data_IF_593807507126
#
_entry.id   IF_593807507126
#
_cell.length_a   1.000
_cell.length_b   1.000
_cell.length_c   1.000
_cell.angle_alpha   90.00
_cell.angle_beta   90.00
_cell.angle_gamma   90.00
#
_symmetry.space_group_name_H-M   'P 1'
#
loop_
_entity.id
_entity.type
_entity.pdbx_description
1 polymer ?
#
# COMPACT_ATOMS: atom_id res chain seq x y z
N UNK A 1 19.15 -12.18 -38.78
CA UNK A 1 17.76 -12.71 -38.73
C UNK A 1 17.57 -12.36 -37.84
N UNK A 2 16.01 -11.63 -37.91
CA UNK A 2 15.58 -11.15 -36.86
C UNK A 2 14.04 -12.25 -36.85
N UNK A 3 14.39 -12.93 -35.58
CA UNK A 3 13.60 -14.10 -35.60
C UNK A 3 12.19 -13.24 -34.55
N UNK A 4 11.28 -13.29 -35.50
CA UNK A 4 10.03 -12.94 -34.94
C UNK A 4 9.51 -13.91 -34.34
N UNK A 5 10.16 -14.21 -32.89
CA UNK A 5 9.99 -14.56 -32.01
C UNK A 5 8.39 -14.40 -31.17
N UNK A 6 7.11 -15.15 -31.53
CA UNK A 6 5.82 -15.10 -31.60
C UNK A 6 5.44 -15.99 -30.49
N UNK A 7 4.72 -15.11 -29.39
CA UNK A 7 4.28 -16.21 -28.36
C UNK A 7 3.23 -17.00 -29.19
N UNK A 8 3.23 -18.33 -28.81
CA UNK A 8 2.01 -19.12 -29.56
C UNK A 8 0.65 -19.24 -28.72
N UNK A 9 0.76 -18.56 -27.09
CA UNK A 9 -0.09 -18.61 -26.71
C UNK A 9 0.03 -17.46 -25.22
N UNK A 10 -0.78 -17.16 -24.93
CA UNK A 10 -1.01 -16.43 -23.78
C UNK A 10 -1.90 -16.43 -22.60
N UNK A 11 -1.06 -16.29 -21.19
CA UNK A 11 -2.59 -16.40 -19.93
C UNK A 11 -2.42 -15.61 -19.12
N UNK A 12 -3.47 -15.24 -18.81
CA UNK A 12 -4.14 -13.99 -17.91
C UNK A 12 -4.65 -14.73 -16.77
N UNK A 13 -4.00 -14.76 -15.95
CA UNK A 13 -4.63 -16.05 -14.69
C UNK A 13 -4.95 -14.58 -13.46
N UNK A 14 -5.68 -15.32 -12.55
CA UNK A 14 -6.43 -14.43 -11.51
C UNK A 14 -6.29 -15.75 -10.38
N UNK A 15 -5.46 -14.87 -9.23
CA UNK A 15 -5.16 -16.18 -8.14
C UNK A 15 -5.43 -15.33 -6.71
N UNK A 16 -5.51 -16.46 -5.72
CA UNK A 16 -5.67 -16.35 -4.73
C UNK A 16 -4.46 -16.08 -4.19
N UNK A 17 -3.92 -14.54 -3.83
CA UNK A 17 -2.58 -14.81 -3.29
C UNK A 17 -1.26 -14.69 -4.07
N UNK A 18 -1.54 -14.92 -5.25
CA UNK A 18 -0.40 -15.06 -6.25
C UNK A 18 0.44 -16.55 -6.67
N UNK A 19 -0.40 -17.47 -5.85
CA UNK A 19 -0.20 -18.65 -6.08
C UNK A 19 -0.60 -18.98 -7.06
N UNK A 20 0.08 -20.06 -8.19
CA UNK A 20 0.05 -20.41 -9.93
C UNK A 20 -1.07 -21.75 -9.74
N UNK A 21 -1.48 -22.41 -8.57
CA UNK A 21 -1.56 -23.37 -8.07
C UNK A 21 -3.20 -23.05 -8.08
N UNK A 22 -5.08 -24.12 -8.07
CA UNK A 22 -5.79 -23.39 -8.03
C UNK A 22 -6.25 -21.58 -8.43
N UNK A 23 -5.62 -21.31 -9.49
CA UNK A 23 -6.37 -20.44 -10.33
C UNK A 23 -6.85 -20.18 -11.42
N UNK A 24 -7.89 -19.77 -11.45
CA UNK A 24 -8.49 -19.02 -12.74
C UNK A 24 -7.54 -18.27 -14.16
N UNK A 25 -7.95 -19.05 -15.22
CA UNK A 25 -7.17 -18.49 -16.36
C UNK A 25 -8.25 -18.15 -17.41
N UNK A 26 -8.02 -17.22 -17.99
CA UNK A 26 -8.45 -16.85 -20.04
C UNK A 26 -7.00 -17.02 -20.86
N UNK A 27 -6.89 -18.27 -21.50
CA UNK A 27 -6.00 -18.42 -22.20
C UNK A 27 -6.19 -17.95 -23.61
N UNK A 28 -5.62 -17.47 -24.22
CA UNK A 28 -5.94 -16.63 -25.65
C UNK A 28 -4.55 -17.89 -26.62
N UNK A 29 -5.32 -18.10 -27.44
CA UNK A 29 -4.18 -19.06 -28.17
C UNK A 29 -5.28 -19.24 -29.58
N UNK A 30 -4.33 -19.17 -31.14
CA UNK A 30 -4.87 -19.31 -32.29
C UNK A 30 -6.24 -18.38 -32.79
N UNK A 31 -6.06 -16.97 -31.76
CA UNK A 31 -7.08 -16.14 -32.27
C UNK A 31 -8.68 -16.28 -31.41
N UNK A 32 -8.04 -17.30 -30.35
CA UNK A 32 -9.65 -17.61 -29.20
C UNK A 32 -8.92 -17.11 -28.01
N UNK A 33 -9.82 -16.71 -27.27
CA UNK A 33 -9.96 -16.81 -25.77
C UNK A 33 -10.20 -18.13 -25.09
N UNK A 34 -10.11 -18.51 -24.51
CA UNK A 34 -10.96 -19.79 -23.80
C UNK A 34 -10.44 -19.59 -22.61
N UNK A 35 -11.51 -19.75 -21.55
CA UNK A 35 -12.08 -20.05 -19.91
C UNK A 35 -11.00 -21.81 -19.53
N UNK A 36 -10.49 -21.07 -18.16
CA UNK A 36 -10.00 -22.32 -17.77
C UNK A 36 -9.16 -22.10 -16.24
N UNK A 37 -8.82 -23.26 -15.42
CA UNK A 37 -7.99 -23.59 -14.12
C UNK A 37 -7.07 -24.00 -14.34
N UNK A 38 -6.20 -23.77 -13.67
CA UNK A 38 -5.31 -24.27 -13.15
C UNK A 38 -4.97 -24.98 -12.25
N UNK A 39 -5.07 -26.86 -11.83
CA UNK A 39 -5.77 -27.19 -10.79
C UNK A 39 -4.69 -27.34 -9.67
N UNK A 40 -4.91 -28.19 -8.43
CA UNK A 40 -3.40 -27.92 -7.66
C UNK A 40 -2.40 -28.81 -7.66
N UNK A 41 -2.04 -29.50 -9.60
CA UNK A 41 -1.33 -30.45 -9.25
C UNK A 41 -0.64 -29.61 -10.77
N UNK A 42 -0.96 -28.02 -10.41
CA UNK A 42 -0.11 -27.12 -12.00
C UNK A 42 -0.74 -27.65 -13.15
N UNK A 43 -2.31 -28.17 -13.91
CA UNK A 43 -2.85 -28.79 -14.59
C UNK A 43 -3.35 -27.85 -15.08
N UNK A 44 -3.53 -27.55 -16.72
CA UNK A 44 -4.41 -26.79 -17.03
C UNK A 44 -5.55 -27.50 -17.79
N UNK A 45 -6.67 -26.99 -17.18
CA UNK A 45 -7.84 -27.15 -17.45
C UNK A 45 -8.88 -26.53 -18.31
N UNK A 46 -9.54 -27.02 -19.44
CA UNK A 46 -10.71 -26.52 -19.76
C UNK A 46 -11.54 -26.22 -19.21
N UNK A 47 -12.74 -24.73 -19.12
CA UNK A 47 -14.24 -25.04 -18.57
C UNK A 47 -15.16 -25.15 -19.19
N UNK A 48 -16.22 -26.24 -18.57
CA UNK A 48 -17.11 -25.98 -19.52
C UNK A 48 -18.12 -24.81 -19.58
N UNK A 49 -18.10 -23.87 -18.30
CA UNK A 49 -18.70 -22.47 -18.75
C UNK A 49 -17.04 -21.72 -19.37
N UNK A 50 -17.91 -20.51 -19.97
CA UNK A 50 -16.53 -19.42 -20.53
C UNK A 50 -17.35 -18.34 -20.55
N UNK A 51 -16.40 -17.85 -19.34
CA UNK A 51 -16.78 -16.51 -18.52
C UNK A 51 -15.37 -15.27 -18.97
N UNK A 52 -14.42 -15.88 -19.58
CA UNK A 52 -13.56 -14.97 -20.20
C UNK A 52 -14.13 -14.61 -21.93
N UNK A 53 -14.60 -13.59 -22.19
CA UNK A 53 -14.68 -13.09 -23.59
C UNK A 53 -14.15 -11.99 -24.45
N UNK A 54 -13.97 -12.71 -25.32
CA UNK A 54 -12.38 -11.51 -26.13
C UNK A 54 -13.65 -10.59 -27.32
N UNK A 55 -13.13 -9.78 -27.24
CA UNK A 55 -13.77 -8.17 -27.45
C UNK A 55 -13.04 -7.46 -28.66
N UNK A 56 -12.23 -7.31 -29.13
CA UNK A 56 -11.45 -6.57 -29.65
C UNK A 56 -10.04 -7.25 -29.87
N UNK A 57 -9.29 -7.22 -31.28
CA UNK A 57 -8.35 -7.78 -31.53
C UNK A 57 -7.70 -6.81 -32.45
N UNK A 58 -6.75 -6.20 -32.47
CA UNK A 58 -5.19 -5.79 -33.30
C UNK A 58 -4.23 -6.36 -33.52
N UNK A 59 -3.17 -5.61 -34.45
CA UNK A 59 -2.14 -6.69 -34.93
C UNK A 59 -1.24 -6.97 -33.60
N UNK A 60 -1.09 -6.36 -32.24
CA UNK A 60 -0.13 -7.12 -31.31
C UNK A 60 -1.37 -6.46 -29.82
N UNK A 61 -2.56 -6.30 -30.25
CA UNK A 61 -2.97 -6.44 -28.81
C UNK A 61 -4.55 -6.65 -28.86
N UNK A 62 -4.93 -7.32 -27.97
CA UNK A 62 -6.78 -7.74 -27.63
C UNK A 62 -7.33 -7.04 -26.29
N UNK A 63 -8.46 -7.21 -26.41
CA UNK A 63 -9.39 -7.07 -25.09
C UNK A 63 -10.23 -7.86 -24.95
N UNK A 64 -10.47 -8.21 -23.98
CA UNK A 64 -11.62 -9.11 -23.37
C UNK A 64 -12.39 -8.42 -21.78
N UNK A 65 -13.75 -9.27 -21.91
CA UNK A 65 -14.36 -9.02 -20.83
C UNK A 65 -14.26 -10.14 -20.08
N UNK A 66 -14.28 -9.94 -18.66
CA UNK A 66 -14.94 -11.45 -17.81
C UNK A 66 -16.00 -10.72 -16.40
N UNK A 67 -16.95 -11.25 -15.99
CA UNK A 67 -17.61 -10.65 -15.11
C UNK A 67 -16.81 -11.07 -14.28
N UNK A 68 -17.06 -9.65 -13.07
CA UNK A 68 -16.08 -10.05 -11.63
C UNK A 68 -16.15 -10.93 -10.74
N UNK A 69 -18.13 -11.42 -10.87
CA UNK A 69 -18.68 -12.71 -9.99
C UNK A 69 -19.17 -13.47 -11.08
N UNK A 70 -19.21 -14.67 -11.09
CA UNK A 70 -19.38 -15.82 -11.62
C UNK A 70 -19.95 -16.65 -11.13
N UNK A 71 -20.49 -17.74 -11.47
CA UNK A 71 -21.36 -18.80 -11.36
C UNK A 71 -20.43 -19.85 -11.40
N UNK A 72 -18.84 -19.81 -11.81
CA UNK A 72 -18.62 -21.30 -11.73
C UNK A 72 -17.41 -21.83 -10.66
N UNK A 73 -17.74 -22.48 -10.20
CA UNK A 73 -17.10 -23.17 -8.88
C UNK A 73 -15.59 -23.16 -9.04
N UNK A 74 -14.77 -22.99 -10.24
CA UNK A 74 -13.46 -23.23 -10.69
C UNK A 74 -12.94 -21.30 -10.91
N UNK A 75 -13.42 -20.31 -10.97
CA UNK A 75 -13.46 -19.07 -10.83
C UNK A 75 -13.14 -18.53 -9.76
N UNK A 76 -12.27 -17.01 -9.68
CA UNK A 76 -11.87 -16.64 -8.65
C UNK A 76 -13.24 -15.02 -8.43
N UNK A 77 -13.52 -14.95 -7.34
CA UNK A 77 -14.40 -13.75 -7.49
C UNK A 77 -13.64 -12.49 -7.15
N UNK A 78 -13.77 -11.46 -8.03
CA UNK A 78 -12.74 -10.59 -8.15
C UNK A 78 -13.55 -9.61 -6.96
N UNK A 79 -12.94 -8.86 -6.07
CA UNK A 79 -13.69 -8.09 -5.32
C UNK A 79 -12.83 -6.79 -4.88
N UNK A 80 -13.37 -5.76 -4.21
CA UNK A 80 -12.39 -4.45 -4.55
C UNK A 80 -11.23 -4.63 -3.45
N UNK A 81 -9.94 -4.37 -3.14
CA UNK A 81 -8.82 -4.51 -2.92
C UNK A 81 -7.85 -5.01 -3.59
N UNK A 82 -7.14 -5.53 -3.17
CA UNK A 82 -5.34 -6.44 -3.63
C UNK A 82 -5.86 -7.72 -4.65
N UNK A 83 -5.75 -7.78 -5.53
CA UNK A 83 -5.65 -8.88 -6.54
C UNK A 83 -4.35 -9.03 -7.27
N UNK A 84 -4.39 -10.30 -7.16
CA UNK A 84 -3.14 -11.22 -7.66
C UNK A 84 -3.09 -11.85 -9.47
N UNK A 85 -2.48 -10.90 -10.21
CA UNK A 85 -2.94 -11.43 -11.44
C UNK A 85 -1.43 -12.26 -12.29
N UNK A 86 -1.66 -13.41 -13.06
CA UNK A 86 -0.49 -14.19 -13.47
C UNK A 86 -0.74 -13.81 -14.72
N UNK A 87 0.38 -13.34 -15.66
CA UNK A 87 0.69 -13.52 -16.89
C UNK A 87 1.67 -14.37 -17.10
N UNK A 88 1.34 -15.40 -18.20
CA UNK A 88 1.74 -16.31 -18.67
C UNK A 88 2.16 -16.82 -20.08
N UNK A 89 3.20 -17.60 -20.79
CA UNK A 89 3.35 -17.52 -22.28
C UNK A 89 4.24 -18.56 -22.52
N UNK A 90 4.34 -19.22 -23.99
CA UNK A 90 5.42 -19.40 -24.09
C UNK A 90 5.44 -20.01 -25.94
N UNK A 91 6.40 -20.44 -26.30
CA UNK A 91 6.49 -20.79 -28.16
C UNK A 91 5.35 -21.87 -28.41
N UNK A 92 5.52 -22.89 -27.35
CA UNK A 92 4.98 -24.45 -27.60
C UNK A 92 4.05 -24.33 -26.31
N UNK A 93 2.37 -24.59 -26.68
CA UNK A 93 1.49 -24.62 -25.49
C UNK A 93 1.34 -26.21 -24.91
N UNK A 94 2.11 -25.71 -23.81
CA UNK A 94 2.27 -27.19 -22.43
C UNK A 94 0.45 -26.92 -21.70
N UNK A 95 0.10 -28.30 -21.13
CA UNK A 95 -0.50 -28.19 -19.63
C UNK A 95 -0.14 -28.22 -18.67
N UNK A 96 1.20 -28.55 -18.49
CA UNK A 96 1.79 -28.19 -17.30
C UNK A 96 2.09 -27.06 -17.13
N UNK A 97 1.77 -26.96 -16.28
CA UNK A 97 1.69 -25.20 -15.86
C UNK A 97 2.96 -24.91 -15.40
N UNK A 98 4.04 -25.58 -14.52
CA UNK A 98 5.07 -26.17 -13.96
C UNK A 98 6.27 -26.53 -14.96
N UNK A 99 5.97 -26.67 -16.27
CA UNK A 99 7.25 -26.78 -17.34
C UNK A 99 8.18 -25.83 -17.48
N UNK A 100 9.12 -25.87 -17.49
CA UNK A 100 10.20 -24.51 -17.96
C UNK A 100 10.27 -23.77 -19.35
N UNK A 101 8.99 -24.20 -20.19
CA UNK A 101 8.59 -23.85 -21.55
C UNK A 101 8.01 -22.85 -21.02
N UNK A 102 7.08 -22.38 -20.31
CA UNK A 102 6.36 -21.83 -19.69
C UNK A 102 6.74 -20.41 -18.62
N UNK A 103 6.97 -19.25 -19.41
CA UNK A 103 7.58 -17.92 -18.91
C UNK A 103 6.08 -17.86 -17.88
N UNK A 104 5.92 -16.95 -16.73
CA UNK A 104 5.39 -16.93 -15.96
C UNK A 104 5.85 -15.58 -15.57
N UNK A 105 4.80 -14.49 -14.87
CA UNK A 105 5.15 -13.40 -13.98
C UNK A 105 3.78 -12.81 -13.36
N UNK A 106 3.76 -13.20 -11.75
CA UNK A 106 2.84 -12.83 -10.83
C UNK A 106 3.02 -11.13 -10.56
N UNK A 107 1.90 -10.24 -11.00
CA UNK A 107 1.47 -9.03 -11.14
C UNK A 107 0.40 -8.72 -9.34
N UNK A 108 0.74 -7.66 -8.66
CA UNK A 108 -0.30 -7.14 -8.13
C UNK A 108 -0.93 -5.97 -8.55
N UNK A 109 -2.25 -5.86 -8.22
CA UNK A 109 -2.85 -4.97 -8.53
C UNK A 109 -4.07 -4.60 -7.80
N UNK A 110 -3.87 -3.02 -7.48
CA UNK A 110 -5.53 -2.83 -6.20
C UNK A 110 -6.13 -2.55 -7.60
N UNK A 111 -7.31 -3.35 -6.83
CA UNK A 111 -8.96 -3.13 -8.00
C UNK A 111 -9.69 -1.84 -6.88
N UNK A 112 -10.14 -0.84 -7.48
CA UNK A 112 -11.13 0.00 -6.80
C UNK A 112 -12.76 -0.07 -7.40
N UNK A 113 -13.82 -0.77 -6.96
CA UNK A 113 -14.84 -1.21 -7.42
C UNK A 113 -15.80 0.26 -6.28
N UNK A 114 -15.69 1.57 -7.48
CA UNK A 114 -16.67 2.75 -7.16
C UNK A 114 -17.74 2.44 -7.53
N UNK A 115 -18.77 3.02 -6.31
CA UNK A 115 -19.71 3.79 -6.74
C UNK A 115 -19.87 4.52 -6.93
N UNK A 116 -20.45 5.49 -7.92
CA UNK A 116 -20.46 6.56 -9.13
C UNK A 116 -20.10 8.30 -8.36
N UNK A 117 -19.27 7.56 -7.06
CA UNK A 117 -18.48 9.63 -6.18
C UNK A 117 -17.21 9.22 -6.17
N UNK A 118 -16.70 8.37 -7.22
CA UNK A 118 -15.21 9.08 -7.31
C UNK A 118 -15.58 10.30 -8.09
N UNK A 119 -15.36 11.45 -7.37
CA UNK A 119 -15.05 12.53 -7.76
C UNK A 119 -13.84 12.03 -8.63
N UNK A 120 -13.88 12.12 -9.98
CA UNK A 120 -12.58 12.69 -10.59
C UNK A 120 -12.19 13.94 -9.45
N UNK A 121 -10.80 13.21 -8.90
CA UNK A 121 -10.06 14.45 -8.36
C UNK A 121 -9.21 14.72 -9.19
N UNK A 122 -10.01 16.01 -10.13
CA UNK A 122 -9.55 17.17 -10.53
C UNK A 122 -8.48 17.79 -9.71
N UNK A 123 -7.38 17.04 -9.60
CA UNK A 123 -6.11 17.47 -8.71
C UNK A 123 -6.17 19.36 -9.35
N UNK A 124 -7.09 19.88 -8.13
CA UNK A 124 -7.11 21.65 -8.11
C UNK A 124 -5.45 22.06 -7.81
N UNK A 125 -4.85 22.56 -9.00
CA UNK A 125 -3.58 22.92 -8.69
C UNK A 125 -3.80 23.90 -7.75
N UNK A 126 -3.95 24.49 -6.68
CA UNK A 126 -4.37 25.19 -5.59
C UNK A 126 -2.78 25.55 -5.85
N UNK A 127 -2.92 27.38 -6.28
CA UNK A 127 -1.93 28.08 -6.99
C UNK A 127 -1.13 28.53 -5.70
N UNK A 128 -1.66 28.30 -4.36
CA UNK A 128 -0.76 29.10 -2.95
C UNK A 128 -0.45 27.65 -2.24
N UNK A 129 0.11 26.74 -2.86
CA UNK A 129 0.68 25.36 -1.90
C UNK A 129 2.12 25.59 -1.91
N UNK A 130 2.85 25.40 -0.71
CA UNK A 130 4.24 25.21 -0.40
C UNK A 130 4.28 24.28 0.04
N UNK A 131 6.03 23.21 0.20
CA UNK A 131 5.98 22.10 0.24
C UNK A 131 7.32 21.93 1.20
N UNK A 132 7.55 20.90 2.19
CA UNK A 132 8.55 20.69 3.03
C UNK A 132 8.77 19.24 3.28
N UNK A 133 10.35 18.78 3.16
CA UNK A 133 10.96 17.72 3.01
C UNK A 133 11.01 17.37 4.46
N UNK A 134 11.03 16.06 5.22
CA UNK A 134 11.62 15.47 5.60
C UNK A 134 12.33 14.54 5.59
N UNK A 135 13.92 13.87 5.26
CA UNK A 135 14.59 12.83 4.56
C UNK A 135 15.56 12.08 5.77
N UNK A 136 15.93 10.95 5.39
CA UNK A 136 16.70 10.14 6.25
C UNK A 136 18.01 11.22 6.76
N UNK A 137 18.52 12.45 6.16
CA UNK A 137 19.79 13.27 5.99
C UNK A 137 21.17 12.44 5.65
N UNK A 138 20.92 11.11 5.12
CA UNK A 138 22.39 10.67 4.38
C UNK A 138 22.51 9.33 5.74
N UNK A 139 21.15 8.84 6.10
CA UNK A 139 21.25 7.38 6.73
C UNK A 139 22.25 6.57 6.31
N UNK A 140 23.04 6.13 7.43
CA UNK A 140 23.54 4.85 6.60
C UNK A 140 23.08 3.35 6.94
N UNK A 141 22.06 2.60 6.13
CA UNK A 141 21.45 1.87 6.15
C UNK A 141 22.49 0.54 7.05
N UNK A 142 22.08 0.20 7.84
CA UNK A 142 23.04 -1.67 8.49
C UNK A 142 22.65 -2.34 7.90
N UNK A 143 23.92 -3.83 7.54
CA UNK A 143 23.77 -5.30 7.07
C UNK A 143 22.86 -5.99 7.68
N UNK A 144 22.24 -5.40 8.92
CA UNK A 144 21.70 -5.83 9.62
C UNK A 144 20.15 -6.32 8.44
N UNK A 145 19.14 -7.53 8.44
CA UNK A 145 18.36 -7.66 7.96
C UNK A 145 16.93 -6.76 8.17
N UNK A 146 16.59 -5.79 9.07
CA UNK A 146 15.89 -4.80 9.55
C UNK A 146 16.32 -3.69 10.14
N UNK A 147 16.14 -2.94 10.18
CA UNK A 147 16.50 -1.73 10.91
C UNK A 147 15.76 -0.59 10.68
N UNK A 148 15.26 -0.03 11.91
CA UNK A 148 14.64 1.63 11.94
C UNK A 148 15.43 2.55 11.83
N UNK A 149 15.32 3.65 11.25
CA UNK A 149 15.91 5.01 11.63
C UNK A 149 14.96 6.31 11.48
N UNK A 150 15.11 6.77 12.50
CA UNK A 150 14.24 7.81 13.08
C UNK A 150 14.98 9.20 13.03
N UNK A 151 14.17 10.03 12.50
CA UNK A 151 14.43 11.99 12.02
C UNK A 151 13.40 12.34 12.61
N UNK A 152 13.80 13.22 13.73
CA UNK A 152 13.09 13.93 14.35
C UNK A 152 13.36 15.53 13.36
N UNK A 153 12.47 16.05 13.18
CA UNK A 153 12.69 17.39 12.32
C UNK A 153 11.53 18.50 12.97
N UNK A 154 11.64 19.55 13.15
CA UNK A 154 11.23 21.32 13.27
C UNK A 154 9.94 21.56 12.14
N UNK A 155 9.27 21.62 12.16
CA UNK A 155 7.97 21.92 11.12
C UNK A 155 9.02 23.69 10.58
N UNK A 156 8.71 23.90 9.06
CA UNK A 156 9.26 25.25 8.55
C UNK A 156 8.47 26.31 9.46
N UNK A 157 9.57 27.39 10.00
CA UNK A 157 9.19 28.63 10.86
C UNK A 157 8.06 29.11 10.56
N UNK A 158 7.61 28.92 9.02
CA UNK A 158 6.29 30.31 8.58
C UNK A 158 5.62 29.29 8.48
N UNK A 159 5.44 27.86 8.91
CA UNK A 159 4.05 27.13 9.45
C UNK A 159 3.60 27.17 10.46
N UNK A 160 5.33 27.29 11.62
CA UNK A 160 4.75 27.02 13.00
C UNK A 160 3.95 28.38 13.78
N UNK A 161 4.01 29.45 13.08
CA UNK A 161 3.41 30.69 13.51
C UNK A 161 1.79 30.38 13.08
N UNK A 162 1.50 30.42 11.90
CA UNK A 162 0.00 30.18 10.89
C UNK A 162 -0.36 28.59 11.09
N UNK A 163 -1.49 28.30 11.17
CA UNK A 163 -2.12 27.22 10.84
C UNK A 163 -1.91 26.78 9.33
N UNK A 164 -1.75 26.07 8.92
CA UNK A 164 -2.15 25.38 7.58
C UNK A 164 -2.88 24.14 7.56
N UNK A 165 -3.38 23.84 6.26
CA UNK A 165 -3.75 22.58 5.88
C UNK A 165 -2.69 21.34 5.00
N UNK A 166 -2.32 20.26 5.49
CA UNK A 166 -1.25 18.94 4.57
C UNK A 166 -2.64 18.71 4.21
N UNK A 167 -2.89 18.41 2.63
CA UNK A 167 -3.45 18.58 1.51
C UNK A 167 -2.87 17.43 0.38
N UNK A 168 -1.43 17.43 0.82
CA UNK A 168 -0.76 15.95 -0.16
C UNK A 168 0.66 15.34 0.66
N UNK A 169 0.56 14.22 0.77
CA UNK A 169 1.91 13.64 1.53
C UNK A 169 2.32 12.86 0.37
N UNK A 170 3.67 12.68 -0.16
CA UNK A 170 4.38 12.06 -1.08
C UNK A 170 5.51 11.25 -0.34
N UNK A 171 6.03 9.88 -0.58
CA UNK A 171 6.83 9.45 -0.29
C UNK A 171 7.97 10.04 -1.27
N UNK A 172 8.92 9.91 -0.70
CA UNK A 172 10.67 10.18 -1.57
C UNK A 172 11.38 9.36 -1.64
N UNK A 173 11.63 8.51 -2.05
CA UNK A 173 12.51 7.28 -2.20
C UNK A 173 13.37 7.50 -2.82
N UNK A 174 14.53 7.48 -2.07
CA UNK A 174 16.22 7.90 -2.76
C UNK A 174 16.69 6.05 -4.02
N UNK A 175 16.86 7.27 -5.06
CA UNK A 175 17.11 6.20 -6.86
C UNK A 175 18.01 4.98 -6.09
N UNK A 176 16.97 3.90 -6.61
CA UNK A 176 19.02 3.10 -6.26
C UNK A 176 18.14 1.68 -4.84
N UNK A 177 17.63 2.26 -3.80
CA UNK A 177 17.39 2.24 -2.62
C UNK A 177 15.49 1.67 -2.70
N UNK A 178 14.70 1.26 -4.06
CA UNK A 178 13.84 1.24 -3.62
C UNK A 178 13.13 -0.01 -2.91
N UNK A 179 14.06 -1.08 -3.38
CA UNK A 179 13.81 -2.67 -2.80
C UNK A 179 14.34 -2.38 -1.32
N UNK A 180 15.09 -1.54 -0.54
CA UNK A 180 15.44 -1.46 0.38
C UNK A 180 14.10 -0.81 1.69
N UNK A 181 13.49 0.42 1.41
CA UNK A 181 12.75 0.68 1.97
C UNK A 181 11.68 0.40 1.96
N UNK A 182 10.94 -0.25 2.83
CA UNK A 182 10.06 -1.35 3.37
C UNK A 182 8.68 -0.61 3.83
N UNK A 183 8.70 0.35 4.67
CA UNK A 183 7.72 1.06 4.59
C UNK A 183 8.44 2.38 5.49
N UNK A 184 7.80 3.46 5.77
CA UNK A 184 7.61 4.45 6.38
C UNK A 184 6.63 5.40 7.00
N UNK A 185 6.61 6.03 8.09
CA UNK A 185 5.68 6.74 8.99
C UNK A 185 6.01 8.17 9.20
N UNK A 186 5.00 8.59 9.37
CA UNK A 186 5.21 10.24 10.32
C UNK A 186 4.00 10.47 11.08
N UNK A 187 4.92 11.33 12.14
CA UNK A 187 4.30 10.95 13.70
C UNK A 187 4.40 12.44 14.58
N UNK A 188 3.37 12.81 14.63
CA UNK A 188 3.15 14.62 15.48
C UNK A 188 4.02 14.10 16.61
N UNK A 189 4.75 15.06 17.36
CA UNK A 189 4.93 15.18 18.58
C UNK A 189 4.66 15.94 19.47
N UNK A 190 3.81 15.48 20.70
CA UNK A 190 2.79 16.61 21.36
C UNK A 190 3.86 17.34 22.32
N UNK A 191 4.56 16.87 22.44
CA UNK A 191 5.83 18.08 22.95
C UNK A 191 7.10 19.36 22.08
N UNK A 192 7.01 20.25 22.53
CA UNK A 192 7.83 21.37 22.24
C UNK A 192 9.17 20.69 22.56
N UNK A 193 9.70 20.25 23.44
CA UNK A 193 11.23 20.09 23.46
C UNK A 193 12.07 19.01 23.24
N UNK A 194 11.60 18.75 22.00
CA UNK A 194 12.34 17.91 20.69
C UNK A 194 13.46 18.59 20.70
N UNK A 195 14.33 17.47 20.25
CA UNK A 195 15.58 17.64 19.68
C UNK A 195 16.16 16.79 18.39
N UNK A 196 16.38 17.68 17.63
CA UNK A 196 16.33 17.23 16.09
C UNK A 196 17.62 16.17 16.38
N UNK A 197 16.85 15.05 15.31
CA UNK A 197 17.86 13.67 15.61
C UNK A 197 17.85 13.37 13.95
N UNK A 198 18.94 12.30 13.70
CA UNK A 198 18.58 11.54 12.59
C UNK A 198 19.90 10.18 13.00
N UNK A 199 18.86 9.03 12.97
CA UNK A 199 19.79 7.74 13.88
C UNK A 199 18.89 6.76 13.83
N UNK A 200 19.26 5.65 14.30
CA UNK A 200 18.99 4.53 14.60
C UNK A 200 17.63 4.34 15.85
N UNK A 201 16.25 4.26 15.77
CA UNK A 201 15.23 4.52 16.27
C UNK A 201 15.51 3.87 17.72
N UNK A 202 16.14 3.03 18.38
CA UNK A 202 16.32 2.41 19.23
C UNK A 202 17.11 3.35 20.58
N UNK A 203 18.01 4.35 19.41
CA UNK A 203 19.09 5.05 20.08
C UNK A 203 17.63 6.50 20.69
N UNK A 204 16.32 6.71 20.53
CA UNK A 204 16.04 7.26 21.18
C UNK A 204 14.91 6.57 22.45
N UNK A 205 14.59 5.32 22.52
CA UNK A 205 14.01 5.51 23.47
C UNK A 205 14.27 4.99 24.69
N UNK A 206 15.51 6.18 25.01
CA UNK A 206 16.09 6.33 25.87
C UNK A 206 15.49 7.87 26.52
N UNK A 207 14.84 8.52 25.35
CA UNK A 207 14.77 9.93 25.53
C UNK A 207 13.22 10.25 25.92
N UNK A 208 12.44 10.30 27.04
CA UNK A 208 11.05 10.34 27.21
C UNK A 208 10.08 11.72 26.11
N UNK A 209 10.94 12.59 25.69
CA UNK A 209 10.80 13.92 24.98
C UNK A 209 10.53 12.78 23.40
N UNK A 210 11.15 12.01 23.16
CA UNK A 210 11.07 11.04 21.81
C UNK A 210 10.42 10.77 21.92
N UNK A 211 9.35 9.75 22.64
CA UNK A 211 8.78 9.13 23.19
C UNK A 211 7.03 9.27 22.48
N UNK A 212 6.93 10.74 23.01
CA UNK A 212 5.46 11.62 22.55
C UNK A 212 5.48 11.49 21.11
N UNK A 213 6.17 11.47 20.09
CA UNK A 213 5.92 11.68 19.09
C UNK A 213 5.29 9.95 18.94
N UNK A 214 3.88 9.86 19.26
CA UNK A 214 3.37 8.64 18.61
C UNK A 214 1.99 8.72 17.95
N UNK A 215 1.83 9.84 17.78
CA UNK A 215 0.39 10.01 16.89
C UNK A 215 0.73 10.21 15.59
N UNK A 216 -0.05 9.43 15.06
CA UNK A 216 0.30 9.10 13.26
C UNK A 216 -0.03 10.14 12.73
N UNK A 217 0.66 10.68 11.31
CA UNK A 217 -0.07 11.49 10.33
C UNK A 217 0.12 10.77 8.49
N UNK A 218 0.85 10.03 8.61
CA UNK A 218 0.91 9.21 7.67
C UNK A 218 1.83 7.72 7.61
N UNK A 219 0.91 6.66 6.60
CA UNK A 219 1.61 5.72 6.41
C UNK A 219 2.44 5.87 5.50
N UNK A 220 3.52 5.36 4.67
CA UNK A 220 3.34 4.31 3.38
C UNK A 220 4.16 3.57 3.40
N UNK A 221 3.85 2.22 2.75
CA UNK A 221 4.36 1.31 2.03
C UNK A 221 4.46 0.90 1.25
N UNK A 222 5.69 0.38 0.78
CA UNK A 222 6.31 -0.18 -0.62
C UNK A 222 5.01 -0.78 -1.87
N UNK A 223 4.56 -0.21 -2.65
CA UNK A 223 3.77 -0.20 -3.90
C UNK A 223 2.46 0.86 -3.72
N UNK A 224 2.23 1.44 -2.36
CA UNK A 224 1.49 2.57 -2.10
C UNK A 224 1.77 3.99 -3.04
N UNK A 225 0.11 4.46 -3.64
CA UNK A 225 0.81 5.92 -3.86
C UNK A 225 0.51 7.10 -3.16
N UNK A 226 0.93 8.41 -3.52
CA UNK A 226 0.73 9.55 -2.59
C UNK A 226 -0.78 9.99 -1.64
N UNK A 227 -0.91 10.08 -0.72
CA UNK A 227 -2.23 10.40 0.11
C UNK A 227 -2.49 11.56 -0.63
N UNK A 228 -3.97 11.84 -0.73
CA UNK A 228 -4.21 13.63 -1.46
C UNK A 228 -5.29 13.58 -0.24
N UNK A 229 -5.53 14.57 0.25
CA UNK A 229 -6.79 14.74 0.84
C UNK A 229 -8.13 15.73 0.12
N UNK A 230 -9.03 15.03 0.33
CA UNK A 230 -9.81 15.46 -0.57
C UNK A 230 -9.97 17.01 -0.11
N UNK A 231 -11.34 18.27 -1.15
CA UNK A 231 -11.11 19.42 -1.13
C UNK A 231 -11.69 20.06 0.20
N UNK A 232 -12.61 19.11 0.44
CA UNK A 232 -13.53 19.76 1.54
C UNK A 232 -12.62 19.68 3.18
N UNK A 233 -11.53 18.86 3.20
CA UNK A 233 -10.34 18.48 3.99
C UNK A 233 -9.30 18.60 3.84
N UNK A 234 -8.56 18.95 5.12
CA UNK A 234 -7.10 19.05 5.34
C UNK A 234 -6.44 18.41 6.35
N UNK A 235 -5.51 18.18 6.87
CA UNK A 235 -5.17 17.55 8.01
C UNK A 235 -3.91 18.93 8.42
N UNK A 236 -4.47 19.40 9.61
CA UNK A 236 -3.77 20.60 10.09
C UNK A 236 -2.30 20.03 10.77
N UNK A 237 -2.01 21.48 10.79
CA UNK A 237 -0.43 22.05 11.21
C UNK A 237 -0.01 23.12 11.80
N UNK A 238 0.54 23.20 12.63
CA UNK A 238 1.58 24.44 13.03
C UNK A 238 0.23 25.50 13.61
N UNK A 239 0.59 26.97 13.76
CA UNK A 239 0.11 27.92 14.36
C UNK A 239 0.19 27.82 15.95
N UNK A 240 -0.10 28.94 16.44
CA UNK A 240 0.50 29.49 17.66
C UNK A 240 0.67 28.30 18.77
N UNK A 241 -0.76 27.34 18.81
CA UNK A 241 -1.23 26.24 19.32
C UNK A 241 -0.90 25.09 19.00
N UNK A 242 -0.18 25.05 17.86
CA UNK A 242 0.20 23.58 17.07
C UNK A 242 1.72 23.12 17.54
N UNK A 243 1.37 21.69 17.08
CA UNK A 243 2.83 20.87 17.50
C UNK A 243 4.02 21.09 16.45
N UNK A 244 4.95 21.25 16.69
CA UNK A 244 6.14 21.90 16.09
C UNK A 244 7.16 20.85 15.58
N UNK A 245 6.95 19.33 15.91
CA UNK A 245 8.22 18.78 15.37
C UNK A 245 7.21 17.45 15.10
N UNK A 246 7.53 16.88 13.71
CA UNK A 246 7.10 15.53 13.18
C UNK A 246 8.56 14.69 13.06
N UNK A 247 8.03 13.45 13.75
CA UNK A 247 9.47 12.10 13.58
C UNK A 247 8.44 11.19 12.01
N UNK A 248 9.42 11.19 11.26
CA UNK A 248 9.60 10.29 10.62
C UNK A 248 10.73 9.01 10.79
N UNK A 249 9.83 7.94 10.66
CA UNK A 249 10.26 6.41 10.97
C UNK A 249 10.38 5.72 9.72
N UNK A 250 11.88 5.31 9.03
CA UNK A 250 11.57 4.50 8.30
C UNK A 250 12.32 2.83 8.62
N UNK A 251 11.39 2.29 8.19
CA UNK A 251 11.74 0.50 7.97
C UNK A 251 12.51 0.20 7.09
N UNK A 252 13.75 -0.23 6.12
CA UNK A 252 14.58 -0.75 5.82
C UNK A 252 14.89 -2.50 6.35
N UNK A 253 14.18 -2.80 4.70
CA UNK A 253 14.69 -4.80 5.15
C UNK A 253 15.30 -4.74 4.04
N UNK A 254 16.66 -5.22 4.84
CA UNK A 254 17.90 -5.76 3.86
C UNK A 254 18.07 -7.01 4.05
N UNK A 255 17.39 -8.50 3.26
CA UNK A 255 17.65 -9.85 3.83
C UNK A 255 18.76 -10.01 2.70
N UNK A 256 19.18 -9.30 1.61
CA UNK A 256 20.66 -9.40 0.75
C UNK A 256 21.73 -9.25 1.50
N UNK A 257 21.71 -8.15 2.74
CA UNK A 257 22.74 -7.75 3.85
C UNK A 257 23.87 -6.98 3.16
N UNK A 258 23.34 -6.03 2.26
CA UNK A 258 24.33 -5.39 1.71
C UNK A 258 25.07 -4.21 2.62
N UNK A 259 25.98 -3.83 1.89
CA UNK A 259 26.66 -2.54 3.08
C UNK A 259 27.38 -1.51 2.69
N UNK A 260 27.32 -0.63 3.15
CA UNK A 260 28.04 0.39 2.29
C UNK A 260 27.24 1.35 1.81
N UNK A 261 25.44 1.26 2.14
CA UNK A 261 24.87 1.69 1.51
C UNK A 261 24.10 3.45 2.15
N UNK A 262 23.58 4.35 1.41
CA UNK A 262 23.38 5.65 1.97
C UNK A 262 22.11 5.66 1.34
N UNK A 263 21.12 6.59 2.53
CA UNK A 263 19.49 7.10 1.89
C UNK A 263 19.39 8.19 2.26
N UNK A 264 18.65 8.61 1.67
CA UNK A 264 18.08 10.17 1.94
C UNK A 264 16.46 9.95 1.55
N UNK A 265 16.25 8.94 1.79
CA UNK A 265 13.94 8.46 1.57
C UNK A 265 13.66 9.37 2.68
N UNK A 266 12.63 9.65 2.28
CA UNK A 266 11.21 10.66 3.71
C UNK A 266 10.27 11.21 2.82
N UNK A 267 9.42 11.63 3.51
CA UNK A 267 8.43 12.39 2.64
C UNK A 267 8.65 13.63 2.24
N UNK A 268 7.41 14.51 1.05
CA UNK A 268 7.78 15.65 0.79
C UNK A 268 5.96 15.78 0.98
N UNK A 269 6.11 16.88 2.13
CA UNK A 269 4.64 17.26 2.47
C UNK A 269 4.18 18.52 1.95
N UNK A 270 2.89 18.49 1.00
CA UNK A 270 1.92 19.58 0.71
C UNK A 270 1.65 20.43 1.54
N UNK A 271 1.36 21.76 1.68
CA UNK A 271 0.56 22.02 2.39
C UNK A 271 -0.03 23.42 1.83
N UNK A 272 -0.74 23.99 2.01
CA UNK A 272 -1.68 25.46 2.38
C UNK A 272 -1.71 25.80 3.20
N UNK A 273 -1.90 27.69 3.24
CA UNK A 273 -2.68 28.44 3.90
C UNK A 273 -4.20 28.54 3.84
N UNK A 274 -4.55 28.31 2.22
CA UNK A 274 -6.03 28.34 2.39
C UNK A 274 -6.97 26.87 2.54
N UNK A 275 -6.99 26.93 3.88
CA UNK A 275 -7.71 26.38 4.97
C UNK A 275 -9.26 25.74 4.04
N UNK A 276 -9.34 24.07 3.58
CA UNK A 276 -10.50 23.87 3.84
C UNK A 276 -11.62 23.61 4.73
N UNK A 277 -12.46 23.31 4.22
CA UNK A 277 -13.64 23.65 5.22
C UNK A 277 -13.59 22.74 6.33
N UNK A 278 -13.19 21.58 6.29
CA UNK A 278 -12.86 20.58 7.83
C UNK A 278 -11.25 20.32 8.31
N UNK A 279 -11.15 20.21 9.46
CA UNK A 279 -10.19 19.39 9.82
C UNK A 279 -10.10 17.84 9.53
N UNK A 280 -9.53 17.38 8.79
CA UNK A 280 -9.41 16.42 8.62
C UNK A 280 -8.19 15.50 10.12
N UNK A 281 -8.56 14.36 10.10
CA UNK A 281 -8.28 13.45 11.90
C UNK A 281 -7.81 12.17 10.94
N UNK A 282 -6.69 11.29 11.84
CA UNK A 282 -6.11 9.57 11.53
C UNK A 282 -6.83 9.23 12.32
N UNK A 283 -7.12 8.04 12.63
CA UNK A 283 -8.10 7.35 13.77
C UNK A 283 -6.92 5.60 13.17
N UNK A 284 -6.46 5.43 14.28
CA UNK A 284 -5.93 4.00 14.15
C UNK A 284 -6.97 3.04 14.62
N UNK A 285 -7.23 1.96 13.91
CA UNK A 285 -7.77 0.84 15.12
C UNK A 285 -7.27 -0.15 14.55
N UNK A 286 -7.04 -1.09 15.74
CA UNK A 286 -6.33 -2.42 15.80
C UNK A 286 -6.41 -3.17 16.55
N UNK A 287 -5.27 -4.39 16.75
CA UNK A 287 -4.41 -4.81 17.97
C UNK A 287 -3.54 -3.96 17.86
N UNK A 288 -2.99 -3.77 19.46
CA UNK A 288 -1.88 -3.14 19.78
C UNK A 288 -0.58 -4.16 19.63
N UNK A 289 0.39 -3.62 19.54
CA UNK A 289 1.85 -4.50 19.28
C UNK A 289 2.34 -5.07 20.55
N UNK A 290 1.69 -6.02 21.13
CA UNK A 290 2.28 -6.59 22.57
C UNK A 290 2.11 -8.46 22.02
N UNK A 291 2.92 -9.25 22.48
CA UNK A 291 3.14 -10.44 22.58
C UNK A 291 1.72 -11.26 23.07
N UNK A 292 0.96 -10.59 23.45
CA UNK A 292 -0.44 -11.03 24.18
C UNK A 292 -1.31 -11.92 22.93
N UNK A 293 -0.60 -10.61 21.32
CA UNK A 293 -1.16 -11.03 20.25
C UNK A 293 -1.03 -11.71 19.24
N UNK A 294 -0.43 -13.04 20.12
CA UNK A 294 0.38 -14.26 19.40
C UNK A 294 -0.73 -14.93 18.23
N UNK A 295 0.15 -15.57 17.19
CA UNK A 295 -0.73 -16.27 16.47
C UNK A 295 0.44 -18.06 16.60
N UNK A 296 -0.59 -19.01 17.08
CA UNK A 296 0.15 -20.05 17.13
C UNK A 296 0.77 -20.70 15.69
N UNK A 297 1.85 -20.75 15.82
CA UNK A 297 2.62 -21.96 14.75
C UNK A 297 1.59 -22.79 13.31
N UNK A 298 2.09 -22.87 12.28
CA UNK A 298 1.05 -24.18 11.67
C UNK A 298 -0.11 -23.64 11.42
N UNK A 299 -0.74 -22.99 11.89
CA UNK A 299 -2.36 -22.53 11.41
C UNK A 299 -2.39 -21.94 10.24
N UNK A 300 -3.94 -23.09 9.70
CA UNK A 300 -3.96 -22.28 8.09
C UNK A 300 -4.79 -21.21 8.30
N UNK A 301 -5.52 -20.68 9.13
CA UNK A 301 -6.36 -19.55 10.20
C UNK A 301 -6.42 -18.90 11.05
N UNK A 302 -6.06 -18.01 11.21
CA UNK A 302 -6.14 -17.84 12.88
C UNK A 302 -6.81 -16.15 12.96
N UNK A 303 -8.07 -15.49 13.63
CA UNK A 303 -8.63 -14.50 13.63
C UNK A 303 -7.77 -13.61 15.17
N UNK A 304 -6.95 -12.26 14.49
CA UNK A 304 -6.82 -11.65 15.46
C UNK A 304 -7.84 -10.44 15.69
N UNK A 305 -8.75 -10.19 15.92
CA UNK A 305 -9.68 -8.97 16.27
C UNK A 305 -8.87 -7.61 17.39
N UNK A 306 -9.40 -6.04 16.27
CA UNK A 306 -9.42 -4.81 17.99
C UNK A 306 -10.54 -5.06 17.49
N UNK A 307 -11.17 -3.94 18.69
CA UNK A 307 -12.06 -3.26 19.54
C UNK A 307 -12.43 -2.26 19.30
N UNK A 308 -12.68 -1.10 18.74
CA UNK A 308 -13.54 0.29 19.42
C UNK A 308 -14.58 0.10 20.26
N UNK A 309 -14.27 -0.01 21.72
CA UNK A 309 -15.89 0.12 22.36
C UNK A 309 -16.49 1.42 22.06
N UNK A 310 -17.74 1.10 22.69
CA UNK A 310 -18.78 2.10 22.51
C UNK A 310 -18.46 3.25 23.69
N UNK A 311 -17.65 2.88 24.81
CA UNK A 311 -16.86 4.06 25.58
C UNK A 311 -15.77 4.60 25.34
N UNK A 312 -15.37 4.33 24.08
CA UNK A 312 -14.21 5.19 23.30
C UNK A 312 -14.99 5.89 22.30
N UNK A 313 -15.90 5.66 21.56
CA UNK A 313 -16.62 6.60 20.62
C UNK A 313 -17.50 7.58 21.43
N UNK A 314 -17.67 6.99 22.60
CA UNK A 314 -18.37 8.46 23.52
C UNK A 314 -17.44 9.24 23.82
N UNK A 315 -16.11 9.16 23.91
CA UNK A 315 -15.33 10.30 24.33
C UNK A 315 -14.73 11.38 22.89
N UNK A 316 -15.07 10.78 21.83
CA UNK A 316 -15.04 11.59 20.82
C UNK A 316 -15.57 12.55 20.30
N UNK A 317 -15.48 13.56 19.43
CA UNK A 317 -16.68 14.99 19.70
C UNK A 317 -17.89 14.55 19.41
N UNK A 318 -19.09 14.87 19.59
CA UNK A 318 -20.28 14.79 19.61
C UNK A 318 -20.65 15.09 17.87
N UNK A 319 -19.71 16.16 17.00
CA UNK A 319 -20.25 16.15 15.56
C UNK A 319 -19.56 15.06 14.86
N UNK A 320 -20.53 14.24 13.56
CA UNK A 320 -20.28 13.39 12.83
C UNK A 320 -18.86 13.57 12.08
N UNK A 321 -18.27 12.14 12.14
CA UNK A 321 -17.34 12.05 11.44
C UNK A 321 -17.39 11.53 10.20
N UNK A 322 -16.92 12.58 8.81
CA UNK A 322 -17.07 11.66 7.75
C UNK A 322 -15.82 10.93 7.59
N UNK A 323 -15.80 9.63 6.96
CA UNK A 323 -14.73 8.52 6.69
C UNK A 323 -14.61 9.22 5.41
N UNK A 324 -13.43 9.25 4.46
CA UNK A 324 -13.00 9.50 3.21
C UNK A 324 -11.93 8.51 2.77
N UNK A 325 -11.39 7.88 3.41
CA UNK A 325 -9.93 7.05 2.88
C UNK A 325 -9.83 5.96 4.16
N UNK A 326 -9.61 4.56 3.97
CA UNK A 326 -8.82 3.68 4.87
C UNK A 326 -7.67 3.26 4.20
N UNK A 327 -6.67 3.04 4.66
CA UNK A 327 -5.50 2.02 4.46
C UNK A 327 -5.18 0.93 5.34
N UNK A 328 -4.85 -0.07 5.09
CA UNK A 328 -4.60 -1.33 5.97
C UNK A 328 -3.47 -1.36 6.03
N UNK A 329 -2.69 -2.31 7.17
CA UNK A 329 -1.07 -2.37 7.34
C UNK A 329 -0.80 -3.68 8.16
N UNK A 330 -0.16 -5.07 7.62
CA UNK A 330 0.06 -6.27 8.22
C UNK A 330 1.46 -6.61 7.91
N UNK A 331 1.80 -7.59 9.16
CA UNK A 331 2.94 -8.11 7.66
C UNK A 331 2.48 -9.61 7.54
N UNK A 332 4.27 -10.16 6.95
CA UNK A 332 3.66 -11.18 5.39
C UNK A 332 2.92 -12.42 6.76
N UNK A 333 2.13 -12.45 7.33
CA UNK A 333 1.77 -14.16 7.57
C UNK A 333 0.13 -13.74 8.36
N UNK A 334 -0.31 -11.73 7.80
CA UNK A 334 -1.24 -12.26 8.28
C UNK A 334 -1.98 -11.20 7.17
N UNK A 335 -3.72 -12.12 6.10
CA UNK A 335 -4.47 -11.65 5.68
C UNK A 335 -5.61 -10.75 6.84
N UNK A 336 -6.17 -9.29 6.04
CA UNK A 336 -7.44 -8.54 6.38
C UNK A 336 -8.31 -9.03 6.05
N UNK A 337 -9.05 -9.03 7.05
CA UNK A 337 -10.41 -9.49 6.84
C UNK A 337 -11.08 -8.08 7.67
N UNK A 338 -11.81 -6.66 6.90
CA UNK A 338 -12.36 -5.64 7.03
C UNK A 338 -13.81 -5.98 7.76
N UNK A 339 -13.71 -6.11 8.95
CA UNK A 339 -15.28 -6.52 9.33
C UNK A 339 -15.88 -5.23 10.08
N UNK A 340 -16.40 -4.45 9.16
CA UNK A 340 -17.20 -2.93 9.90
C UNK A 340 -18.57 -3.49 11.19
N UNK A 341 -18.16 -3.97 12.21
CA UNK A 341 -19.51 -3.14 13.30
C UNK A 341 -19.47 -1.76 13.35
N UNK A 342 -20.95 -1.09 12.11
CA UNK A 342 -21.02 0.04 12.18
C UNK A 342 -22.18 0.36 13.92
#
# INVERSE_FOLDING_TARGET
MQTNFRLAYLIIGFSDHGSYNNSDICIYRNNKLRDGYIDANFQIQFDRSQDCQLEKRNRNTFSFRRRLATCDPYDIFLESGTTQFILAGGYEFSRNFNSDNVMKMSIIFEMKFGNLFQTDSTQVLEFESAHFKILADGARISHDVTTYWCVIKRIPVAVSRQKHHIIQIMPQIQKGNEQLVHHMEVFMCESDDQVEYSGKCDSLARFRNAQTCSHVVAAWAMGEEPIFYPPEAGLPIGGVDGKKYLKVEIHYNNPARLVDIRDDSGFDIVITPNLRKFDAGIMELGIIYSDANSIPPNQASFPLTGHCVADCTMKLSPAPVMRFEISSANHSAENLVPSLCV
#
